data_IF_735168595158
#
_entry.id   IF_735168595158
#
_cell.length_a   1.000
_cell.length_b   1.000
_cell.length_c   1.000
_cell.angle_alpha   90.00
_cell.angle_beta   90.00
_cell.angle_gamma   90.00
#
_symmetry.space_group_name_H-M   'P 1'
#
loop_
_entity.id
_entity.type
_entity.pdbx_description
1 polymer ?
#
# COMPACT_ATOMS: atom_id res chain seq x y z
N UNK A 1 -15.68 19.15 10.33
CA UNK A 1 -16.18 18.38 9.10
C UNK A 1 -14.55 18.32 8.89
N UNK A 2 -14.20 16.80 8.45
CA UNK A 2 -12.40 16.85 7.67
C UNK A 2 -12.87 17.17 6.28
N UNK A 3 -11.62 18.24 6.17
CA UNK A 3 -11.80 18.97 4.74
C UNK A 3 -10.15 18.60 4.35
N UNK A 4 -9.73 17.66 4.49
CA UNK A 4 -8.54 17.05 3.61
C UNK A 4 -8.93 15.58 3.73
N UNK A 5 -8.23 14.89 2.94
CA UNK A 5 -8.63 13.83 2.21
C UNK A 5 -6.67 13.43 2.23
N UNK A 6 -6.29 12.51 3.63
CA UNK A 6 -5.19 11.86 3.73
C UNK A 6 -5.11 10.66 2.45
N UNK A 7 -3.91 10.78 1.88
CA UNK A 7 -3.53 9.83 0.68
C UNK A 7 -2.44 9.23 1.01
N UNK A 8 -1.99 7.83 1.23
CA UNK A 8 -0.78 7.37 0.93
C UNK A 8 -0.45 6.62 -0.37
N UNK A 9 0.72 6.77 -1.02
CA UNK A 9 0.94 6.25 -2.04
C UNK A 9 1.89 4.60 -1.44
N UNK A 10 1.66 3.55 -2.16
CA UNK A 10 2.98 2.66 -1.53
C UNK A 10 3.69 2.17 -2.75
N UNK A 11 4.97 2.69 -2.31
CA UNK A 11 6.23 2.43 -3.69
C UNK A 11 7.07 0.72 -3.19
N UNK A 12 6.92 -0.21 -3.90
CA UNK A 12 7.01 -1.22 -3.97
C UNK A 12 7.75 -2.73 -4.48
N UNK A 13 8.88 -3.20 -4.81
CA UNK A 13 9.29 -3.91 -5.94
C UNK A 13 8.21 -5.35 -6.41
N UNK A 14 7.66 -5.31 -7.04
CA UNK A 14 7.06 -6.56 -7.62
C UNK A 14 7.67 -7.84 -7.98
N UNK A 15 7.30 -9.02 -7.56
CA UNK A 15 7.99 -10.09 -7.76
C UNK A 15 7.41 -10.88 -8.51
N UNK A 16 6.78 -11.31 -10.42
CA UNK A 16 6.84 -11.37 -11.33
C UNK A 16 5.95 -13.23 -11.11
N UNK A 17 4.91 -13.41 -11.33
CA UNK A 17 4.29 -14.14 -10.68
C UNK A 17 4.10 -15.09 -9.40
N UNK A 18 4.65 -13.85 -8.78
CA UNK A 18 4.34 -14.55 -7.14
C UNK A 18 3.76 -13.75 -6.22
N UNK A 19 2.39 -14.01 -6.18
CA UNK A 19 1.39 -13.30 -5.79
C UNK A 19 1.35 -13.24 -4.07
N UNK A 20 1.38 -14.23 -3.70
CA UNK A 20 1.82 -14.27 -2.21
C UNK A 20 2.56 -13.36 -1.56
N UNK A 21 3.79 -13.13 -2.14
CA UNK A 21 4.99 -12.62 -1.42
C UNK A 21 5.04 -11.30 -1.99
N UNK A 22 4.38 -10.33 -3.20
CA UNK A 22 3.86 -8.81 -3.43
C UNK A 22 2.96 -9.24 -2.04
N UNK A 23 1.62 -9.51 -2.06
CA UNK A 23 0.67 -8.89 -0.58
C UNK A 23 1.24 -9.15 0.64
N UNK A 24 2.79 -9.92 1.08
CA UNK A 24 3.15 -9.94 2.10
C UNK A 24 3.85 -8.35 2.17
N UNK A 25 4.97 -8.17 0.99
CA UNK A 25 5.28 -7.11 0.66
C UNK A 25 4.67 -5.95 1.25
N UNK A 26 3.89 -5.67 0.50
CA UNK A 26 2.46 -4.62 0.64
C UNK A 26 1.82 -4.48 1.80
N UNK A 27 1.80 -5.65 2.64
CA UNK A 27 0.81 -5.61 3.80
C UNK A 27 2.12 -5.06 4.73
N UNK A 28 3.22 -5.59 5.06
CA UNK A 28 4.64 -4.92 5.98
C UNK A 28 4.41 -3.53 5.82
N UNK A 29 4.46 -3.11 4.73
CA UNK A 29 4.44 -1.32 4.30
C UNK A 29 2.83 -0.58 5.08
N UNK A 30 1.71 -1.34 4.63
CA UNK A 30 0.34 -0.95 5.22
C UNK A 30 0.70 -0.59 7.29
N UNK A 31 0.74 -2.23 7.60
CA UNK A 31 1.26 -2.07 8.79
C UNK A 31 2.20 -1.32 9.56
N UNK A 32 3.46 -0.55 9.01
CA UNK A 32 4.65 -0.04 9.32
C UNK A 32 3.52 1.55 9.10
N UNK A 33 2.19 2.20 8.65
CA UNK A 33 1.96 3.30 8.63
C UNK A 33 1.11 3.67 10.03
N UNK A 34 1.92 4.83 10.45
CA UNK A 34 1.30 5.30 11.65
C UNK A 34 -0.08 6.32 12.09
N UNK A 35 0.10 6.71 10.48
CA UNK A 35 -0.94 8.23 10.62
C UNK A 35 -2.19 7.06 10.48
N UNK A 36 -2.80 8.18 10.31
CA UNK A 36 -4.51 7.41 9.97
C UNK A 36 -5.13 8.33 8.75
N UNK A 37 -4.82 7.35 7.66
CA UNK A 37 -4.89 7.65 6.37
C UNK A 37 -6.73 7.07 5.72
N UNK A 38 -6.85 7.85 5.03
CA UNK A 38 -8.11 7.76 4.45
C UNK A 38 -8.09 6.87 3.21
N UNK A 39 -6.95 6.98 2.13
CA UNK A 39 -7.23 5.91 0.92
C UNK A 39 -5.56 5.56 0.97
N UNK A 40 -5.36 4.34 0.37
CA UNK A 40 -3.60 3.56 0.39
C UNK A 40 -3.73 3.46 -1.34
N UNK A 41 -2.78 3.70 -1.96
CA UNK A 41 -3.08 3.35 -3.76
C UNK A 41 -1.75 2.35 -3.51
N UNK A 42 -2.38 1.20 -4.68
CA UNK A 42 -1.51 0.64 -4.71
C UNK A 42 -0.76 0.59 -6.12
N UNK A 43 0.93 0.36 -6.45
CA UNK A 43 1.13 -0.29 -8.03
C UNK A 43 0.18 -0.85 -8.75
N UNK A 44 -0.11 -0.67 -10.33
CA UNK A 44 -0.27 -1.40 -11.23
C UNK A 44 0.36 -3.38 -11.41
N UNK A 45 -0.45 -3.42 -11.29
CA UNK A 45 -0.31 -5.35 -10.92
C UNK A 45 0.40 -5.82 -9.78
N UNK A 46 0.05 -5.34 -8.77
CA UNK A 46 0.50 -5.83 -7.45
C UNK A 46 0.45 -6.92 -6.95
N UNK A 47 -0.56 -7.59 -7.52
CA UNK A 47 -0.55 -9.21 -6.61
C UNK A 47 -0.19 -10.34 -6.75
#
# INVERSE_FOLDING_TARGET
>A
MQKELKVAIIQADLVWEHPVKNRYAFLKKIEGISEDIDIIILPEMFT
#
